data_IF_889762267313
#
_entry.id   IF_889762267313
#
_cell.length_a   1.000
_cell.length_b   1.000
_cell.length_c   1.000
_cell.angle_alpha   90.00
_cell.angle_beta   90.00
_cell.angle_gamma   90.00
#
_symmetry.space_group_name_H-M   'P 1'
#
loop_
_entity.id
_entity.type
_entity.pdbx_description
1 polymer ?
#
# COMPACT_ATOMS: atom_id res chain seq x y z
N UNK A 1 -68.01 13.03 -7.22
CA UNK A 1 -67.11 13.94 -6.73
C UNK A 1 -66.42 12.66 -6.15
N UNK A 2 -65.35 12.32 -6.62
CA UNK A 2 -63.65 11.71 -6.38
C UNK A 2 -63.08 12.77 -5.38
N UNK A 3 -62.78 12.22 -4.32
CA UNK A 3 -62.08 12.74 -3.27
C UNK A 3 -60.48 12.38 -3.88
N UNK A 4 -60.70 13.50 -4.43
CA UNK A 4 -58.87 13.30 -4.97
C UNK A 4 -57.99 14.04 -3.39
N UNK A 5 -57.85 12.73 -2.44
CA UNK A 5 -56.83 12.67 -1.67
C UNK A 5 -55.49 13.22 -2.01
N UNK A 6 -55.13 14.53 -1.62
CA UNK A 6 -53.95 15.17 -2.19
C UNK A 6 -53.26 14.11 -1.08
N UNK A 7 -51.94 13.82 -1.90
CA UNK A 7 -51.17 12.87 -1.54
C UNK A 7 -50.40 13.25 -0.24
N UNK A 8 -50.32 12.33 0.74
CA UNK A 8 -49.79 13.94 1.96
C UNK A 8 -47.97 13.76 1.49
N UNK A 9 -47.42 12.76 0.85
CA UNK A 9 -46.06 13.19 0.51
C UNK A 9 -46.06 14.16 -0.24
N UNK A 10 -47.27 15.08 -1.42
CA UNK A 10 -46.57 16.25 -2.37
C UNK A 10 -46.66 17.54 -1.36
N UNK A 11 -46.97 17.37 -0.03
CA UNK A 11 -47.01 18.72 0.97
C UNK A 11 -45.87 18.59 1.73
N UNK A 12 -45.02 17.49 2.29
CA UNK A 12 -44.10 17.57 2.69
C UNK A 12 -42.81 18.24 2.63
N UNK A 13 -42.31 18.82 3.68
CA UNK A 13 -41.18 19.91 3.34
C UNK A 13 -39.41 18.72 2.54
N UNK A 14 -38.97 19.29 1.68
CA UNK A 14 -38.11 18.94 1.45
C UNK A 14 -37.03 17.73 2.27
N UNK A 15 -37.03 18.79 3.55
CA UNK A 15 -35.73 17.72 4.83
C UNK A 15 -36.52 16.76 5.83
N UNK A 16 -38.07 16.93 5.45
CA UNK A 16 -38.45 15.51 5.64
C UNK A 16 -38.60 14.61 4.86
N UNK A 17 -38.64 14.60 3.74
CA UNK A 17 -38.16 13.64 2.88
C UNK A 17 -36.79 12.70 3.15
N UNK A 18 -36.16 13.81 3.58
CA UNK A 18 -34.72 13.25 3.31
C UNK A 18 -33.95 12.39 4.55
N UNK A 19 -34.95 13.35 5.52
CA UNK A 19 -35.20 12.29 6.80
C UNK A 19 -35.14 11.35 7.07
N UNK A 20 -36.60 11.00 6.19
CA UNK A 20 -37.26 9.58 5.94
C UNK A 20 -36.65 8.88 5.20
N UNK A 21 -35.86 9.23 4.24
CA UNK A 21 -35.18 8.40 3.28
C UNK A 21 -33.98 7.95 3.43
N UNK A 22 -33.14 8.91 4.71
CA UNK A 22 -31.50 8.62 5.23
C UNK A 22 -32.09 7.13 6.47
N UNK A 23 -32.96 7.02 7.12
CA UNK A 23 -33.56 5.99 8.06
C UNK A 23 -33.55 4.25 6.79
N UNK A 24 -34.10 4.28 5.88
CA UNK A 24 -34.01 3.33 4.83
C UNK A 24 -32.57 2.60 5.45
N UNK A 25 -32.73 1.24 5.05
CA UNK A 25 -31.46 0.31 5.76
C UNK A 25 -30.63 0.20 4.00
N UNK A 26 -31.73 -0.41 2.81
CA UNK A 26 -31.27 -0.92 1.53
C UNK A 26 -31.41 0.36 0.25
N UNK A 27 -30.34 0.06 -0.17
CA UNK A 27 -30.14 1.23 -1.46
C UNK A 27 -31.34 0.63 -2.43
N UNK A 28 -31.74 -0.87 -2.04
CA UNK A 28 -33.46 -1.34 -2.89
C UNK A 28 -34.64 -0.52 -2.56
N UNK A 29 -34.77 -0.94 -0.80
CA UNK A 29 -35.71 0.63 -0.58
C UNK A 29 -35.83 2.01 -0.95
N UNK A 30 -34.65 2.32 -0.81
CA UNK A 30 -34.52 3.79 -1.34
C UNK A 30 -34.48 3.67 -2.80
N UNK A 31 -34.58 3.57 -3.94
CA UNK A 31 -34.94 2.93 -5.35
C UNK A 31 -36.40 3.15 -5.13
N UNK A 32 -36.96 1.93 -4.09
CA UNK A 32 -38.27 1.76 -4.33
C UNK A 32 -39.51 3.34 -3.93
N UNK A 33 -39.05 3.60 -2.80
CA UNK A 33 -39.34 5.10 -1.75
C UNK A 33 -39.05 5.70 -3.22
N UNK A 34 -38.15 6.27 -3.96
CA UNK A 34 -38.43 7.02 -4.95
C UNK A 34 -39.38 6.89 -6.07
N UNK A 35 -39.87 5.54 -6.47
CA UNK A 35 -40.82 4.76 -7.25
C UNK A 35 -42.19 5.74 -6.41
N UNK A 36 -42.32 5.79 -5.42
CA UNK A 36 -43.96 6.00 -4.76
C UNK A 36 -44.51 7.14 -5.64
N UNK A 37 -43.58 8.02 -5.57
CA UNK A 37 -44.19 9.18 -6.80
C UNK A 37 -43.35 10.41 -7.15
N UNK A 38 -43.63 11.28 -8.42
CA UNK A 38 -42.26 12.10 -8.49
C UNK A 38 -42.49 13.10 -7.59
N UNK A 39 -43.47 13.64 -6.69
CA UNK A 39 -42.89 14.48 -5.34
C UNK A 39 -41.67 13.93 -4.64
N UNK A 40 -41.50 12.91 -4.56
CA UNK A 40 -40.71 12.02 -3.59
C UNK A 40 -39.73 12.13 -4.34
N UNK A 41 -39.37 11.64 -5.59
CA UNK A 41 -38.36 11.46 -6.33
C UNK A 41 -37.57 13.15 -6.48
N UNK A 42 -38.49 13.47 -6.80
CA UNK A 42 -38.05 14.99 -7.07
C UNK A 42 -37.09 15.96 -5.98
N UNK A 43 -37.84 15.83 -4.60
CA UNK A 43 -37.39 15.77 -3.52
C UNK A 43 -36.01 14.68 -3.08
N UNK A 44 -35.81 14.18 -3.45
CA UNK A 44 -34.28 13.20 -3.24
C UNK A 44 -33.57 13.83 -4.40
N UNK A 45 -33.66 14.07 -5.58
CA UNK A 45 -32.93 14.38 -6.92
C UNK A 45 -32.34 15.79 -7.17
N UNK A 46 -33.56 16.72 -6.88
CA UNK A 46 -33.72 18.30 -6.85
C UNK A 46 -32.89 18.95 -5.77
N UNK A 47 -32.76 20.40 -5.60
CA UNK A 47 -31.65 21.13 -4.27
C UNK A 47 -30.31 20.71 -4.83
N UNK A 48 -29.89 20.66 -6.11
CA UNK A 48 -28.27 20.40 -6.55
C UNK A 48 -28.12 18.71 -5.87
N UNK A 49 -28.69 17.96 -5.87
CA UNK A 49 -28.25 16.74 -5.19
C UNK A 49 -27.64 16.75 -3.93
N UNK A 50 -28.43 17.62 -2.48
CA UNK A 50 -27.82 17.71 -1.40
C UNK A 50 -27.97 16.40 -0.68
N UNK A 51 -29.21 15.32 -1.06
CA UNK A 51 -29.26 14.11 0.06
C UNK A 51 -28.22 13.16 -1.03
N UNK A 52 -27.74 13.34 -1.88
CA UNK A 52 -27.02 12.08 -2.92
C UNK A 52 -25.40 12.46 -1.87
N UNK A 53 -25.64 13.95 -2.11
CA UNK A 53 -23.84 14.15 -1.06
C UNK A 53 -24.25 13.68 0.24
N UNK A 54 -25.00 13.98 0.63
CA UNK A 54 -24.89 13.41 2.68
C UNK A 54 -24.97 11.92 2.64
N UNK A 55 -25.65 11.30 1.66
CA UNK A 55 -25.93 9.82 1.44
C UNK A 55 -24.43 9.35 0.85
N UNK A 56 -24.23 9.66 0.27
CA UNK A 56 -22.24 9.27 -0.38
C UNK A 56 -21.68 9.51 1.22
N UNK A 57 -21.50 10.74 1.75
CA UNK A 57 -20.87 10.87 2.91
C UNK A 57 -21.14 10.34 4.14
N UNK A 58 -22.39 9.30 4.53
CA UNK A 58 -22.23 8.44 5.21
C UNK A 58 -21.67 6.69 4.65
N UNK A 59 -21.74 6.48 4.04
CA UNK A 59 -20.79 5.30 3.37
C UNK A 59 -19.87 5.47 3.05
N UNK A 60 -18.84 6.61 2.04
CA UNK A 60 -18.04 6.52 1.45
C UNK A 60 -16.96 8.05 2.59
N UNK A 61 -15.87 8.14 2.17
CA UNK A 61 -14.85 9.59 2.48
C UNK A 61 -15.17 10.42 0.94
N UNK A 62 -14.83 11.70 1.20
CA UNK A 62 -15.11 12.85 0.40
C UNK A 62 -14.30 12.56 -0.60
N UNK A 63 -15.02 13.08 -1.99
CA UNK A 63 -13.80 12.50 -3.32
C UNK A 63 -12.76 13.63 -3.26
N UNK A 64 -11.51 13.05 -3.76
CA UNK A 64 -10.68 14.28 -3.99
C UNK A 64 -11.17 15.33 -5.17
N UNK A 65 -12.13 14.67 -5.59
CA UNK A 65 -12.60 16.04 -6.96
C UNK A 65 -13.61 17.47 -6.12
N UNK A 66 -13.92 16.93 -4.90
CA UNK A 66 -14.43 18.00 -4.05
C UNK A 66 -14.22 19.45 -4.44
N UNK A 67 -14.78 20.26 -5.30
CA UNK A 67 -14.74 21.95 -5.26
C UNK A 67 -14.53 21.90 -6.79
N UNK A 68 -14.00 20.88 -7.43
CA UNK A 68 -13.80 20.83 -8.82
C UNK A 68 -15.13 21.96 -9.50
N UNK A 69 -14.97 22.63 -10.61
CA UNK A 69 -16.08 23.26 -11.26
C UNK A 69 -17.00 21.62 -11.82
N UNK A 70 -16.30 20.48 -12.26
CA UNK A 70 -16.87 19.34 -13.00
C UNK A 70 -17.67 18.49 -11.93
N UNK A 71 -17.27 18.08 -10.67
CA UNK A 71 -17.65 17.98 -9.30
C UNK A 71 -18.93 18.15 -9.20
N UNK A 72 -20.09 18.31 -9.51
CA UNK A 72 -21.28 18.97 -9.11
C UNK A 72 -22.07 18.21 -7.76
N UNK A 73 -23.35 18.81 -7.64
CA UNK A 73 -24.45 17.47 -7.05
C UNK A 73 -24.56 16.19 -7.98
N UNK A 74 -24.77 16.30 -9.27
CA UNK A 74 -25.62 14.81 -9.27
C UNK A 74 -23.95 14.65 -9.71
N UNK A 75 -22.61 14.66 -9.59
CA UNK A 75 -21.48 13.63 -9.61
C UNK A 75 -21.57 12.57 -8.46
N UNK A 76 -21.95 13.39 -7.37
CA UNK A 76 -22.30 12.25 -5.47
C UNK A 76 -23.63 11.22 -6.05
N UNK A 77 -24.75 11.39 -6.85
CA UNK A 77 -25.38 10.56 -7.23
C UNK A 77 -25.02 9.47 -8.29
N UNK A 78 -24.35 9.96 -9.19
CA UNK A 78 -23.49 8.41 -10.04
C UNK A 78 -22.12 8.25 -9.01
N UNK A 79 -21.59 8.63 -8.50
CA UNK A 79 -20.20 8.07 -7.87
C UNK A 79 -20.71 7.19 -6.69
N UNK A 80 -22.29 7.36 -6.36
CA UNK A 80 -22.69 6.71 -5.06
C UNK A 80 -23.06 5.16 -5.93
N UNK A 81 -23.80 5.35 -6.78
CA UNK A 81 -24.26 4.61 -7.37
C UNK A 81 -23.55 3.06 -8.35
N UNK A 82 -22.42 4.02 -8.99
CA UNK A 82 -21.20 3.05 -9.21
C UNK A 82 -20.65 2.28 -8.56
N UNK A 83 -19.94 2.93 -7.36
CA UNK A 83 -19.27 2.56 -6.50
C UNK A 83 -20.19 1.42 -5.82
N UNK A 84 -21.35 1.64 -5.49
CA UNK A 84 -22.45 0.49 -4.73
C UNK A 84 -22.94 -0.36 -5.95
N UNK A 85 -23.21 -0.68 -7.13
CA UNK A 85 -23.23 -1.09 -7.76
C UNK A 85 -21.99 -2.28 -8.15
N UNK A 86 -20.58 -1.51 -8.23
CA UNK A 86 -19.68 -2.18 -8.47
C UNK A 86 -19.10 -3.26 -6.91
N UNK A 87 -19.30 -2.51 -6.30
CA UNK A 87 -18.89 -2.93 -4.62
C UNK A 87 -19.73 -4.19 -4.03
N UNK A 88 -21.22 -4.25 -5.07
CA UNK A 88 -22.13 -5.20 -4.60
C UNK A 88 -22.01 -6.80 -5.69
N UNK A 89 -21.80 -6.12 -6.78
CA UNK A 89 -21.73 -7.19 -7.92
C UNK A 89 -20.48 -8.12 -8.34
N UNK A 90 -19.32 -6.90 -7.81
CA UNK A 90 -17.73 -7.33 -8.40
C UNK A 90 -17.30 -7.46 -9.66
N UNK A 91 -16.31 -8.06 -10.01
CA UNK A 91 -16.38 -8.95 -11.18
C UNK A 91 -15.50 -9.89 -11.30
N UNK A 92 -15.86 -10.98 -12.48
CA UNK A 92 -14.86 -12.51 -12.19
C UNK A 92 -13.63 -11.85 -12.79
N UNK A 93 -12.47 -11.88 -12.31
CA UNK A 93 -10.93 -11.46 -12.13
C UNK A 93 -10.07 -12.15 -12.92
N UNK A 94 -9.98 -12.19 -14.22
CA UNK A 94 -8.76 -13.00 -14.58
C UNK A 94 -7.25 -12.56 -14.80
N UNK A 95 -7.60 -11.45 -15.78
CA UNK A 95 -6.05 -10.48 -16.29
C UNK A 95 -6.86 -9.24 -16.18
N UNK A 96 -7.68 -8.54 -15.38
CA UNK A 96 -8.54 -7.35 -15.36
C UNK A 96 -8.48 -6.60 -16.62
N UNK A 97 -8.75 -7.24 -17.98
CA UNK A 97 -8.62 -6.35 -19.04
C UNK A 97 -9.99 -6.45 -19.74
N UNK A 98 -11.04 -7.06 -18.91
CA UNK A 98 -12.40 -6.94 -19.64
C UNK A 98 -12.93 -5.78 -19.26
N UNK A 99 -14.36 -5.05 -19.63
CA UNK A 99 -14.91 -4.13 -19.31
C UNK A 99 -15.13 -4.24 -17.89
N UNK A 100 -15.53 -5.14 -17.69
CA UNK A 100 -16.19 -5.26 -16.16
C UNK A 100 -15.00 -4.74 -14.76
N UNK A 101 -14.57 -6.19 -15.28
CA UNK A 101 -12.87 -6.01 -14.68
C UNK A 101 -12.23 -4.58 -14.61
N UNK A 102 -12.35 -3.63 -15.13
CA UNK A 102 -11.49 -2.60 -15.72
C UNK A 102 -13.16 -1.32 -14.56
N UNK A 103 -14.11 -1.35 -14.84
CA UNK A 103 -14.69 -0.64 -14.37
C UNK A 103 -14.85 -0.83 -12.82
N UNK A 104 -14.82 -1.99 -12.05
CA UNK A 104 -14.84 -2.66 -10.87
C UNK A 104 -13.68 -2.19 -10.24
N UNK A 105 -11.75 -2.25 -11.04
CA UNK A 105 -11.58 -1.31 -10.54
C UNK A 105 -10.71 -0.08 -10.22
N UNK A 106 -11.46 0.53 -11.55
CA UNK A 106 -11.48 2.49 -11.38
C UNK A 106 -12.48 2.70 -10.12
N UNK A 107 -13.33 1.62 -9.81
CA UNK A 107 -14.30 2.12 -8.55
C UNK A 107 -13.17 2.02 -7.30
N UNK A 108 -12.56 0.61 -7.51
CA UNK A 108 -11.74 0.33 -6.44
C UNK A 108 -10.14 1.51 -6.26
N UNK A 109 -9.91 1.54 -7.50
CA UNK A 109 -8.44 3.09 -7.22
C UNK A 109 -9.18 4.25 -6.75
N UNK A 110 -10.61 4.25 -7.19
CA UNK A 110 -11.10 5.80 -6.42
C UNK A 110 -11.34 5.61 -4.94
N UNK A 111 -11.55 4.70 -4.59
CA UNK A 111 -11.68 4.11 -2.90
C UNK A 111 -10.14 3.98 -2.42
N UNK A 112 -9.28 3.80 -2.80
CA UNK A 112 -7.75 3.98 -2.55
C UNK A 112 -7.30 5.69 -2.27
N UNK A 113 -7.80 6.49 -3.85
CA UNK A 113 -7.50 7.59 -3.74
C UNK A 113 -8.23 8.38 -2.86
N UNK A 114 -9.69 8.02 -2.37
CA UNK A 114 -10.01 9.11 -1.55
C UNK A 114 -9.73 8.47 -0.02
N UNK A 115 -9.15 7.42 0.18
CA UNK A 115 -8.79 6.60 1.40
C UNK A 115 -8.50 8.17 2.29
N UNK A 116 -8.66 8.26 3.62
CA UNK A 116 -8.62 9.46 4.47
C UNK A 116 -8.96 10.44 4.45
N UNK A 117 -9.62 11.05 3.23
CA UNK A 117 -9.89 12.49 2.97
C UNK A 117 -10.54 13.13 3.70
N UNK A 118 -11.17 11.97 4.35
CA UNK A 118 -12.12 12.85 5.86
C UNK A 118 -11.47 12.69 6.76
N UNK A 119 -10.34 12.46 7.28
CA UNK A 119 -9.74 12.70 8.31
C UNK A 119 -9.04 13.89 9.35
N UNK A 120 -8.74 15.10 8.39
CA UNK A 120 -8.05 16.01 8.68
C UNK A 120 -9.50 16.89 9.16
N UNK A 121 -10.39 16.70 9.35
CA UNK A 121 -11.98 17.25 8.82
C UNK A 121 -12.55 16.82 10.64
N UNK A 122 -12.39 14.91 10.58
CA UNK A 122 -12.67 14.91 11.84
C UNK A 122 -12.02 15.02 13.06
N UNK A 123 -10.58 15.21 13.17
CA UNK A 123 -9.48 15.45 14.02
C UNK A 123 -9.91 16.64 14.59
N UNK A 124 -10.45 17.86 13.74
CA UNK A 124 -10.23 18.86 14.07
C UNK A 124 -12.18 19.24 15.32
N UNK A 125 -12.82 18.22 14.65
CA UNK A 125 -14.17 18.12 15.43
C UNK A 125 -14.33 17.42 16.56
N UNK A 126 -13.72 16.34 16.22
CA UNK A 126 -13.69 15.19 17.62
C UNK A 126 -12.31 15.76 18.23
N UNK A 127 -13.01 15.98 19.51
CA UNK A 127 -11.96 16.10 20.60
C UNK A 127 -11.10 14.46 21.28
N UNK A 128 -10.57 13.72 20.02
CA UNK A 128 -10.25 12.82 21.02
C UNK A 128 -10.72 11.88 19.60
N UNK A 129 -10.40 10.13 19.25
CA UNK A 129 -11.09 8.97 18.62
C UNK A 129 -10.17 8.55 17.87
N UNK A 130 -10.11 7.24 17.73
CA UNK A 130 -9.93 6.73 16.34
C UNK A 130 -10.47 7.21 14.91
N UNK A 131 -9.60 7.27 14.12
CA UNK A 131 -10.44 7.56 12.86
C UNK A 131 -10.37 6.02 11.51
N UNK A 132 -11.84 5.44 12.12
CA UNK A 132 -11.67 4.22 10.69
C UNK A 132 -11.43 4.62 9.39
N UNK A 133 -10.94 4.29 7.87
CA UNK A 133 -11.65 4.84 7.24
C UNK A 133 -12.64 3.88 6.39
N UNK A 134 -13.98 4.50 5.77
CA UNK A 134 -14.70 3.50 5.38
C UNK A 134 -14.51 2.83 4.07
N UNK A 135 -13.47 3.78 3.11
CA UNK A 135 -12.98 3.63 1.95
C UNK A 135 -12.35 2.24 2.27
N UNK A 136 -11.08 2.13 2.91
CA UNK A 136 -10.61 0.81 3.33
C UNK A 136 -11.26 0.13 3.55
N UNK A 137 -12.16 -0.13 4.94
CA UNK A 137 -12.98 -0.85 5.49
C UNK A 137 -13.71 -1.73 3.40
N UNK A 138 -14.60 -0.60 3.45
CA UNK A 138 -15.26 -1.22 1.54
C UNK A 138 -14.02 -1.99 1.18
N UNK A 139 -13.04 -1.48 0.96
CA UNK A 139 -12.13 -2.21 -0.28
C UNK A 139 -11.49 -3.90 0.96
N UNK A 140 -11.36 -3.91 2.12
CA UNK A 140 -10.93 -4.89 2.59
C UNK A 140 -12.61 -5.69 2.79
N UNK A 141 -13.45 -5.33 2.68
CA UNK A 141 -14.89 -6.45 2.58
C UNK A 141 -14.62 -7.15 0.99
N UNK A 142 -14.17 -6.00 -0.03
CA UNK A 142 -14.88 -6.55 -1.32
C UNK A 142 -13.50 -7.62 -1.41
N UNK A 143 -12.24 -6.97 -0.95
CA UNK A 143 -11.60 -8.10 -1.05
C UNK A 143 -11.80 -9.51 -0.95
N UNK A 144 -12.13 -10.02 0.58
CA UNK A 144 -12.82 -10.96 1.10
C UNK A 144 -13.40 -11.68 0.10
N UNK A 145 -14.61 -11.07 -0.15
CA UNK A 145 -15.61 -11.53 -0.83
C UNK A 145 -15.47 -11.82 -2.54
N UNK A 146 -14.81 -10.85 -3.29
CA UNK A 146 -14.33 -11.07 -4.28
C UNK A 146 -13.35 -12.50 -4.90
N UNK A 147 -12.22 -12.34 -3.62
CA UNK A 147 -11.09 -13.06 -3.78
C UNK A 147 -10.25 -12.47 -5.17
N UNK A 148 -9.92 -11.00 -4.84
CA UNK A 148 -9.05 -10.84 -6.01
C UNK A 148 -7.73 -11.42 -6.19
N UNK A 149 -7.66 -12.33 -6.57
CA UNK A 149 -6.70 -13.77 -6.21
C UNK A 149 -5.61 -12.84 -6.70
N UNK A 150 -4.80 -12.60 -5.37
CA UNK A 150 -3.54 -12.58 -4.96
C UNK A 150 -3.07 -14.02 -5.86
N UNK A 151 -2.78 -14.00 -7.42
CA UNK A 151 -1.91 -15.38 -7.63
C UNK A 151 -1.15 -14.41 -8.81
N UNK A 152 0.31 -13.86 -8.02
CA UNK A 152 1.39 -13.35 -9.14
C UNK A 152 1.46 -13.93 -10.53
N UNK A 153 0.86 -15.40 -10.61
CA UNK A 153 0.99 -15.75 -11.90
C UNK A 153 -0.55 -16.08 -12.66
N UNK A 154 -1.16 -15.23 -12.73
CA UNK A 154 -2.51 -14.63 -13.12
C UNK A 154 -1.85 -14.07 -14.52
N UNK A 155 -1.75 -15.05 -15.68
CA UNK A 155 -1.29 -14.82 -16.94
C UNK A 155 -1.01 -16.15 -17.39
N UNK A 156 -1.80 -16.23 -18.27
CA UNK A 156 -1.23 -17.19 -19.36
C UNK A 156 -0.23 -16.60 -19.94
N UNK A 157 0.48 -17.76 -19.93
CA UNK A 157 2.04 -17.60 -20.26
C UNK A 157 2.13 -16.22 -21.53
N UNK A 158 1.23 -15.87 -22.09
CA UNK A 158 1.22 -14.91 -23.17
C UNK A 158 1.23 -13.33 -22.99
N UNK A 159 0.39 -13.29 -21.75
CA UNK A 159 0.34 -12.07 -21.49
C UNK A 159 0.46 -11.61 -19.91
N UNK A 160 1.38 -10.54 -19.52
CA UNK A 160 0.89 -9.90 -18.17
C UNK A 160 0.02 -9.02 -17.81
N UNK A 161 -0.84 -9.17 -16.44
CA UNK A 161 -2.21 -8.74 -16.17
C UNK A 161 -2.04 -7.06 -16.36
N UNK A 162 -3.73 -6.63 -16.34
CA UNK A 162 -3.53 -5.18 -16.30
C UNK A 162 -3.38 -4.56 -15.17
N UNK A 163 -2.09 -3.40 -15.65
CA UNK A 163 -0.92 -2.90 -14.82
C UNK A 163 -1.91 -2.37 -13.23
N UNK A 164 -3.32 -1.87 -13.70
CA UNK A 164 -4.26 -1.63 -12.31
C UNK A 164 -5.09 -2.70 -11.54
N UNK A 165 -4.67 -3.96 -12.34
CA UNK A 165 -5.31 -4.82 -11.03
C UNK A 165 -4.00 -5.02 -10.35
N UNK A 166 -3.13 -5.35 -10.81
CA UNK A 166 -1.50 -5.07 -10.00
C UNK A 166 -1.38 -3.93 -9.16
N UNK A 167 -1.68 -2.62 -9.38
CA UNK A 167 -1.95 -1.72 -8.46
C UNK A 167 -3.01 -1.75 -7.39
N UNK A 168 -4.07 -2.60 -7.76
CA UNK A 168 -4.93 -2.65 -6.47
C UNK A 168 -4.74 -3.89 -5.36
N UNK A 169 -3.67 -4.89 -6.40
CA UNK A 169 -3.75 -6.09 -5.16
C UNK A 169 -2.30 -5.21 -4.18
N UNK A 170 -1.05 -4.80 -5.59
CA UNK A 170 -0.18 -4.42 -3.92
C UNK A 170 -0.63 -3.25 -2.94
N UNK A 171 -1.92 -2.37 -3.18
CA UNK A 171 -2.52 -1.43 -2.15
C UNK A 171 -3.00 -2.67 -1.26
N UNK A 172 -3.41 -3.42 -1.55
CA UNK A 172 -3.68 -4.08 -0.04
C UNK A 172 -2.32 -5.28 0.39
N UNK A 173 -1.40 -4.78 0.05
CA UNK A 173 -0.40 -5.62 1.12
C UNK A 173 -0.55 -5.72 2.54
N UNK A 174 -1.51 -4.87 3.48
CA UNK A 174 -1.76 -4.76 4.79
C UNK A 174 -2.47 -5.77 5.37
N UNK A 175 -3.51 -6.00 4.27
CA UNK A 175 -4.39 -6.81 4.13
C UNK A 175 -4.21 -8.29 3.56
N UNK A 176 -3.05 -8.36 3.05
CA UNK A 176 -2.76 -9.29 2.51
C UNK A 176 -1.62 -10.37 3.58
N UNK A 177 -0.92 -9.34 4.57
CA UNK A 177 -0.10 -9.74 5.76
C UNK A 177 -0.89 -9.95 6.62
N UNK A 178 -2.03 -9.60 6.76
CA UNK A 178 -2.64 -9.76 8.62
C UNK A 178 -3.29 -10.98 8.25
N UNK A 179 -2.95 -12.10 9.48
CA UNK A 179 -3.31 -13.51 9.41
C UNK A 179 -4.01 -13.73 9.63
N UNK A 180 -5.49 -12.82 9.54
CA UNK A 180 -7.29 -13.33 9.34
C UNK A 180 -7.68 -13.47 8.06
N UNK A 181 -6.35 -12.81 7.03
CA UNK A 181 -6.41 -13.40 5.95
C UNK A 181 -6.26 -15.05 5.10
N UNK A 182 -5.35 -15.45 5.62
CA UNK A 182 -4.78 -16.75 5.49
C UNK A 182 -6.18 -17.69 5.13
N UNK A 183 -6.94 -17.29 5.79
CA UNK A 183 -8.25 -18.34 6.08
C UNK A 183 -9.08 -18.07 5.06
N UNK A 184 -8.83 -17.02 4.40
CA UNK A 184 -9.90 -16.41 2.73
C UNK A 184 -9.22 -16.63 1.64
N UNK A 185 -8.08 -16.31 1.36
CA UNK A 185 -7.26 -16.54 0.72
C UNK A 185 -5.91 -17.67 0.39
N UNK A 186 -5.55 -18.77 -0.06
CA UNK A 186 -4.94 -19.44 0.34
C UNK A 186 -3.62 -19.45 -0.77
N UNK A 187 -2.56 -19.51 0.09
CA UNK A 187 -0.76 -19.10 -0.65
C UNK A 187 -0.53 -19.69 -1.51
N UNK A 188 -0.03 -19.49 -3.06
CA UNK A 188 0.04 -20.26 -3.95
C UNK A 188 1.35 -19.40 -4.58
N UNK A 189 1.82 -20.08 -5.35
CA UNK A 189 2.58 -19.78 -6.18
C UNK A 189 4.23 -19.66 -5.44
N UNK A 190 4.03 -20.28 -4.34
CA UNK A 190 5.46 -19.72 -3.29
C UNK A 190 6.75 -19.73 -4.35
N UNK A 191 6.76 -21.13 -4.91
CA UNK A 191 8.27 -21.54 -5.82
C UNK A 191 8.55 -20.42 -6.28
N UNK A 192 7.37 -19.63 -7.29
CA UNK A 192 7.68 -18.56 -8.63
C UNK A 192 7.99 -17.43 -7.84
N UNK A 193 7.39 -17.35 -6.25
CA UNK A 193 7.31 -15.61 -5.86
C UNK A 193 9.15 -16.23 -5.72
N UNK A 194 9.77 -16.84 -4.50
CA UNK A 194 10.91 -17.06 -4.05
C UNK A 194 11.76 -17.29 -5.60
N UNK A 195 11.78 -17.59 -6.46
CA UNK A 195 12.67 -17.48 -7.78
C UNK A 195 12.79 -15.99 -7.98
N UNK A 196 11.43 -15.27 -8.02
CA UNK A 196 11.63 -13.88 -8.69
C UNK A 196 11.92 -13.05 -7.43
N UNK A 197 12.12 -13.21 -6.44
CA UNK A 197 12.72 -12.40 -5.53
C UNK A 197 13.93 -12.45 -5.08
N UNK A 198 15.11 -13.62 -5.16
CA UNK A 198 16.03 -13.74 -4.98
C UNK A 198 16.72 -12.98 -6.68
N UNK A 199 16.31 -12.98 -7.45
CA UNK A 199 16.68 -12.75 -8.43
C UNK A 199 17.50 -11.11 -8.33
N UNK A 200 18.66 -10.86 -9.66
CA UNK A 200 19.86 -9.97 -9.36
C UNK A 200 19.63 -8.73 -10.15
N UNK A 201 19.44 -7.90 -9.69
CA UNK A 201 19.57 -6.17 -10.49
C UNK A 201 19.12 -6.23 -11.51
N UNK A 202 20.41 -6.71 -12.17
CA UNK A 202 20.76 -7.06 -13.81
C UNK A 202 19.58 -7.68 -14.16
N UNK A 203 19.15 -8.61 -13.66
CA UNK A 203 18.08 -9.44 -14.66
C UNK A 203 16.76 -9.02 -13.89
N UNK A 204 16.24 -8.50 -13.28
CA UNK A 204 14.93 -7.95 -12.69
C UNK A 204 15.16 -6.91 -11.61
N UNK A 205 15.51 -5.75 -12.18
CA UNK A 205 15.45 -4.31 -11.67
C UNK A 205 14.07 -3.57 -10.95
N UNK A 206 14.00 -3.14 -9.68
CA UNK A 206 13.12 -2.86 -9.06
C UNK A 206 12.03 -1.76 -9.73
N UNK A 207 12.80 -0.99 -10.19
CA UNK A 207 12.38 -0.06 -11.37
C UNK A 207 12.94 0.38 -12.10
N UNK A 208 12.55 0.22 -13.42
CA UNK A 208 12.33 0.23 -15.17
C UNK A 208 12.25 1.61 -15.40
N UNK A 209 13.47 1.70 -16.31
CA UNK A 209 13.94 2.74 -16.60
C UNK A 209 14.28 3.88 -16.06
N UNK A 210 14.16 3.63 -14.71
CA UNK A 210 14.70 4.62 -13.34
C UNK A 210 13.07 5.40 -13.50
N UNK A 211 12.22 5.42 -13.68
CA UNK A 211 10.79 5.77 -13.28
C UNK A 211 9.64 4.53 -12.89
N UNK A 212 9.70 3.75 -13.98
CA UNK A 212 8.30 2.68 -13.67
C UNK A 212 8.65 1.73 -12.67
N UNK A 213 7.62 1.26 -11.46
CA UNK A 213 8.30 0.25 -10.57
C UNK A 213 7.67 -0.87 -11.52
N UNK A 214 8.40 -2.35 -11.51
CA UNK A 214 8.06 -3.33 -11.48
C UNK A 214 6.80 -3.79 -10.45
N UNK A 215 5.72 -3.60 -10.84
CA UNK A 215 4.60 -4.17 -9.91
C UNK A 215 4.32 -5.84 -9.83
N UNK A 216 5.03 -6.40 -10.55
CA UNK A 216 5.15 -7.94 -10.85
C UNK A 216 6.01 -8.54 -9.65
N UNK A 217 7.14 -7.95 -9.76
CA UNK A 217 8.38 -8.08 -8.59
C UNK A 217 8.00 -7.70 -7.25
N UNK A 218 6.88 -6.63 -7.00
CA UNK A 218 6.44 -6.47 -5.73
C UNK A 218 5.19 -7.47 -5.49
N UNK A 219 4.27 -7.66 -6.30
CA UNK A 219 3.45 -8.88 -5.97
C UNK A 219 4.14 -9.93 -5.41
N UNK A 220 5.31 -10.35 -6.15
CA UNK A 220 5.92 -11.69 -5.90
C UNK A 220 6.39 -11.26 -4.46
N UNK A 221 7.14 -10.12 -4.10
CA UNK A 221 7.49 -9.65 -2.75
C UNK A 221 6.78 -10.20 -2.09
N UNK A 222 5.29 -9.24 -1.96
CA UNK A 222 4.62 -9.16 -0.87
C UNK A 222 3.85 -10.85 -0.73
N UNK A 223 3.66 -11.84 -1.84
CA UNK A 223 3.14 -13.25 -1.52
C UNK A 223 4.33 -13.70 -1.02
N UNK A 224 6.17 -13.70 -0.95
CA UNK A 224 7.13 -14.24 -0.10
C UNK A 224 7.05 -13.80 1.29
N UNK A 225 6.35 -12.88 1.54
CA UNK A 225 6.10 -11.88 2.84
C UNK A 225 5.28 -12.55 3.89
N UNK A 226 4.44 -12.91 2.71
CA UNK A 226 2.75 -13.59 3.21
C UNK A 226 2.86 -14.77 3.55
N UNK A 227 3.69 -15.76 2.61
CA UNK A 227 4.04 -17.16 2.87
C UNK A 227 4.79 -17.12 4.30
N UNK A 228 6.08 -16.41 4.92
CA UNK A 228 6.32 -16.75 5.51
C UNK A 228 6.24 -15.99 7.02
N UNK A 229 5.28 -15.15 6.94
CA UNK A 229 4.80 -14.52 8.18
C UNK A 229 3.16 -15.13 8.55
N UNK A 230 2.32 -15.27 7.33
CA UNK A 230 0.48 -15.94 7.79
C UNK A 230 0.81 -17.67 8.03
N UNK A 231 1.98 -17.93 6.99
CA UNK A 231 1.79 -19.73 6.73
C UNK A 231 2.40 -20.41 8.30
N UNK A 232 0.78 -20.82 8.99
CA UNK A 232 1.66 -21.77 10.35
C UNK A 232 2.54 -23.03 9.86
N UNK A 233 1.92 -23.48 8.96
CA UNK A 233 2.55 -24.79 8.15
C UNK A 233 4.07 -24.55 7.79
N UNK A 234 4.37 -23.14 8.19
CA UNK A 234 5.96 -23.10 7.09
C UNK A 234 6.91 -22.72 8.28
N UNK A 235 5.72 -22.69 9.67
CA UNK A 235 6.62 -21.93 10.55
C UNK A 235 8.12 -21.43 10.93
N UNK A 236 8.40 -20.54 9.75
CA UNK A 236 9.10 -19.73 9.72
C UNK A 236 9.56 -18.08 10.47
N UNK A 237 8.20 -17.39 10.14
CA UNK A 237 8.34 -16.21 10.81
C UNK A 237 7.22 -16.10 11.46
N UNK A 238 6.34 -16.79 11.30
CA UNK A 238 4.34 -16.95 11.46
C UNK A 238 4.81 -17.18 12.83
N UNK A 239 5.13 -17.29 14.17
CA UNK A 239 5.29 -16.91 15.80
C UNK A 239 5.32 -16.42 16.27
N UNK A 240 6.55 -15.77 15.98
CA UNK A 240 6.96 -14.04 16.25
C UNK A 240 6.20 -13.19 15.40
N UNK A 241 5.60 -13.24 14.26
CA UNK A 241 4.84 -12.79 13.83
C UNK A 241 3.54 -12.61 14.96
N UNK A 242 2.84 -13.67 14.77
CA UNK A 242 1.69 -13.33 15.72
C UNK A 242 1.64 -13.13 17.26
N UNK A 243 2.99 -13.19 17.58
CA UNK A 243 3.23 -12.73 18.97
C UNK A 243 3.18 -10.97 19.20
N UNK A 244 3.03 -10.44 17.71
CA UNK A 244 3.34 -9.35 17.71
C UNK A 244 1.54 -8.57 18.23
N UNK A 245 1.47 -7.75 18.71
CA UNK A 245 0.33 -6.97 19.48
C UNK A 245 -0.23 -6.03 17.55
N UNK A 246 -1.70 -6.02 17.67
CA UNK A 246 -2.36 -5.99 15.98
C UNK A 246 -1.80 -4.65 15.46
N UNK A 247 -1.32 -3.74 17.13
CA UNK A 247 -0.82 -2.31 16.26
C UNK A 247 0.39 -2.06 15.94
N UNK A 248 1.45 -3.55 16.09
CA UNK A 248 2.43 -3.20 15.67
C UNK A 248 2.86 -4.13 14.21
N UNK A 249 1.88 -4.72 13.76
CA UNK A 249 1.60 -5.17 12.44
C UNK A 249 1.75 -4.07 11.22
N UNK A 250 1.94 -4.49 10.06
CA UNK A 250 1.43 -4.09 8.99
C UNK A 250 0.53 -3.06 8.68
N UNK A 251 0.14 -1.90 8.37
CA UNK A 251 -1.07 -1.03 8.69
C UNK A 251 -1.50 -0.71 7.39
N UNK A 252 -2.89 -0.12 6.74
CA UNK A 252 -3.06 0.79 5.71
C UNK A 252 -2.36 2.21 5.63
N UNK A 253 -2.16 3.03 4.79
CA UNK A 253 -2.15 4.31 5.31
C UNK A 253 -3.23 5.17 6.06
N UNK A 254 -2.47 5.98 6.73
CA UNK A 254 -3.33 6.88 8.17
C UNK A 254 -3.65 8.26 7.27
N UNK A 255 -3.24 8.69 6.27
CA UNK A 255 -3.47 10.21 5.37
C UNK A 255 -3.82 9.46 3.89
N UNK A 256 -4.34 10.45 3.22
CA UNK A 256 -5.01 10.47 1.91
C UNK A 256 -3.77 10.62 1.13
N UNK A 257 -3.47 9.68 0.22
CA UNK A 257 -2.18 9.82 -0.77
C UNK A 257 -2.13 10.78 -1.69
N UNK A 258 -1.16 11.48 -1.63
CA UNK A 258 -0.60 12.83 -2.48
C UNK A 258 0.73 12.88 -3.10
N UNK A 259 0.95 13.34 -3.87
CA UNK A 259 2.13 13.54 -4.83
C UNK A 259 3.45 14.08 -3.60
N UNK A 260 4.32 14.19 -2.43
CA UNK A 260 4.19 14.87 -1.81
C UNK A 260 5.63 15.06 -2.07
N UNK A 261 6.58 16.40 -2.60
CA UNK A 261 7.79 16.90 -2.85
C UNK A 261 8.82 16.60 -1.66
N UNK A 262 8.27 16.45 -0.44
CA UNK A 262 9.26 15.62 0.03
C UNK A 262 9.30 14.00 0.60
N UNK A 263 9.85 13.09 1.54
CA UNK A 263 9.95 12.15 1.10
C UNK A 263 9.06 12.22 3.31
N UNK A 264 8.45 11.58 3.36
CA UNK A 264 7.58 11.13 4.79
C UNK A 264 7.57 9.98 4.83
N UNK A 265 8.59 9.75 5.43
CA UNK A 265 8.36 8.06 5.66
C UNK A 265 8.55 8.11 7.52
N UNK A 266 8.16 6.83 8.04
CA UNK A 266 7.88 7.02 9.46
C UNK A 266 9.37 6.93 10.08
N UNK A 267 9.80 7.03 11.50
CA UNK A 267 10.55 6.94 11.99
C UNK A 267 10.69 5.71 12.93
N UNK A 268 10.07 4.74 13.10
CA UNK A 268 10.39 3.54 14.06
C UNK A 268 9.55 2.20 12.88
N UNK A 269 10.33 1.65 12.83
CA UNK A 269 10.17 0.24 11.40
C UNK A 269 10.56 -1.15 12.67
N UNK A 270 9.80 -1.65 12.44
CA UNK A 270 10.12 -3.45 12.68
C UNK A 270 10.50 -4.21 11.19
N UNK A 271 11.42 -5.56 10.95
CA UNK A 271 11.38 -5.24 9.64
C UNK A 271 12.04 -6.79 9.56
N UNK A 272 12.07 -8.06 8.80
CA UNK A 272 12.66 -9.01 8.40
C UNK A 272 13.57 -9.27 7.41
N UNK A 273 14.53 -10.06 6.85
CA UNK A 273 15.25 -10.13 5.73
C UNK A 273 15.93 -11.88 5.78
N UNK A 274 15.50 -12.09 4.76
CA UNK A 274 15.66 -14.12 4.26
C UNK A 274 16.67 -14.32 3.24
N UNK A 275 17.66 -15.06 3.57
CA UNK A 275 18.47 -15.63 2.88
C UNK A 275 18.76 -16.95 2.51
N UNK A 276 19.39 -17.32 1.77
CA UNK A 276 19.59 -18.97 1.07
C UNK A 276 20.64 -19.21 1.23
N UNK A 277 21.06 -20.20 1.46
CA UNK A 277 22.36 -20.73 1.63
C UNK A 277 23.11 -20.24 -0.06
N UNK A 278 24.23 -20.26 -0.23
CA UNK A 278 25.58 -19.70 -1.30
C UNK A 278 25.34 -21.33 -2.02
N UNK A 279 25.30 -22.07 -1.97
CA UNK A 279 25.29 -23.72 -2.51
C UNK A 279 23.96 -23.49 -2.89
N UNK A 280 22.30 -23.29 -2.91
CA UNK A 280 21.52 -22.85 -3.09
C UNK A 280 20.88 -21.74 -4.02
N UNK A 281 20.79 -20.82 -3.95
CA UNK A 281 20.98 -19.68 -4.35
C UNK A 281 20.91 -19.92 -6.00
N UNK A 282 22.03 -20.23 -6.80
CA UNK A 282 21.99 -20.66 -7.64
C UNK A 282 20.95 -21.33 -8.46
N UNK A 283 20.28 -22.38 -7.62
CA UNK A 283 19.22 -23.20 -7.52
C UNK A 283 18.18 -22.75 -7.48
N UNK A 284 17.36 -21.95 -6.61
CA UNK A 284 16.31 -21.17 -6.64
C UNK A 284 16.47 -19.86 -7.65
N UNK A 285 17.30 -19.02 -7.81
CA UNK A 285 17.42 -18.26 -9.26
C UNK A 285 17.13 -19.08 -10.24
N UNK A 286 17.78 -20.26 -10.74
CA UNK A 286 17.38 -20.92 -11.78
C UNK A 286 15.95 -21.58 -12.20
N UNK A 287 14.85 -21.17 -10.54
CA UNK A 287 13.64 -21.93 -10.61
C UNK A 287 13.79 -23.54 -11.08
N UNK A 288 15.05 -23.94 -9.96
CA UNK A 288 15.16 -25.54 -10.53
C UNK A 288 14.91 -25.79 -8.42
N UNK A 289 14.02 -25.15 -7.88
CA UNK A 289 13.91 -25.50 -6.53
C UNK A 289 12.42 -26.57 -6.17
N UNK A 290 12.28 -27.48 -6.81
CA UNK A 290 10.89 -28.35 -6.92
C UNK A 290 11.86 -30.00 -7.07
N UNK A 291 13.16 -30.35 -6.85
CA UNK A 291 13.73 -31.40 -6.61
C UNK A 291 13.46 -31.78 -5.22
N UNK A 292 14.41 -32.90 -4.82
CA UNK A 292 14.46 -34.19 -3.54
C UNK A 292 14.67 -33.01 -2.29
N UNK A 293 14.45 -31.97 -2.41
CA UNK A 293 13.99 -31.32 -0.68
C UNK A 293 13.73 -29.90 -0.71
N UNK A 294 12.93 -28.82 -0.59
CA UNK A 294 12.82 -27.75 -1.06
C UNK A 294 13.26 -26.90 -0.34
N UNK A 295 14.69 -25.79 -1.17
CA UNK A 295 15.37 -25.17 -0.35
C UNK A 295 14.60 -23.99 0.33
N UNK A 296 15.25 -23.95 1.71
CA UNK A 296 14.52 -22.90 2.82
C UNK A 296 15.21 -22.26 2.98
N UNK A 297 14.36 -21.19 3.34
CA UNK A 297 14.82 -19.76 3.46
C UNK A 297 15.31 -19.89 4.91
N UNK A 298 16.24 -19.03 5.42
CA UNK A 298 16.79 -18.34 6.56
C UNK A 298 16.20 -17.40 7.15
N UNK A 299 16.00 -16.93 8.01
CA UNK A 299 15.64 -15.79 8.78
C UNK A 299 16.88 -15.39 10.15
N UNK A 300 17.92 -14.86 10.07
CA UNK A 300 18.58 -14.27 11.52
C UNK A 300 19.07 -13.69 10.89
N UNK A 301 19.56 -12.20 12.50
CA UNK A 301 20.13 -11.32 12.53
C UNK A 301 20.58 -11.66 13.43
N UNK A 302 22.40 -11.48 13.31
CA UNK A 302 23.49 -12.01 13.52
C UNK A 302 23.75 -11.14 15.00
N UNK A 303 23.41 -10.41 15.29
CA UNK A 303 23.22 -9.50 16.43
C UNK A 303 22.42 -9.95 17.45
N UNK A 304 21.22 -10.40 17.32
CA UNK A 304 20.57 -10.52 18.44
C UNK A 304 19.18 -11.72 18.35
N UNK A 305 19.79 -12.77 17.76
CA UNK A 305 18.59 -14.14 17.32
C UNK A 305 17.45 -13.84 17.26
N UNK A 306 16.85 -12.37 17.10
CA UNK A 306 15.38 -12.59 16.51
C UNK A 306 15.58 -12.43 14.71
N UNK A 307 14.15 -12.86 14.63
CA UNK A 307 13.84 -13.10 12.96
C UNK A 307 13.33 -11.59 12.32
N UNK A 308 12.41 -10.87 13.70
CA UNK A 308 12.02 -9.50 13.63
C UNK A 308 12.45 -8.39 14.14
N UNK A 309 13.30 -7.56 13.77
CA UNK A 309 14.14 -6.79 14.01
C UNK A 309 13.41 -5.07 14.38
N UNK A 310 14.10 -4.15 15.02
CA UNK A 310 13.49 -3.36 15.22
C UNK A 310 15.06 -2.17 14.66
N UNK A 311 14.13 -0.85 13.71
CA UNK A 311 15.09 0.34 13.50
C UNK A 311 14.32 1.55 13.52
N UNK A 312 15.50 2.34 13.65
CA UNK A 312 15.01 3.57 14.19
C UNK A 312 15.40 4.38 12.53
N UNK A 313 14.80 4.99 11.57
CA UNK A 313 15.08 5.49 10.59
C UNK A 313 14.77 7.21 10.96
N UNK A 314 16.27 8.07 10.86
CA UNK A 314 16.25 9.22 10.90
C UNK A 314 16.64 10.24 9.53
N UNK A 315 15.42 10.95 8.97
CA UNK A 315 15.91 11.80 7.63
C UNK A 315 16.71 12.87 8.08
N UNK A 316 17.69 13.14 7.09
CA UNK A 316 18.34 14.49 7.30
C UNK A 316 18.32 15.17 6.28
N UNK A 317 19.34 16.27 6.05
CA UNK A 317 19.01 17.27 5.06
C UNK A 317 20.38 17.97 4.45
N UNK A 318 21.31 17.11 5.56
CA UNK A 318 22.88 17.83 5.30
C UNK A 318 23.84 16.58 4.46
N UNK A 319 24.27 17.34 3.62
CA UNK A 319 25.17 16.64 2.50
C UNK A 319 26.45 16.22 3.22
N UNK A 320 26.36 14.81 3.58
CA UNK A 320 27.96 14.12 3.69
C UNK A 320 28.83 14.44 2.94
N UNK A 321 30.44 14.00 3.20
CA UNK A 321 31.41 14.58 2.22
C UNK A 321 32.14 12.90 1.62
N UNK A 322 30.95 12.07 2.34
CA UNK A 322 31.46 10.10 2.71
C UNK A 322 30.78 9.61 1.81
N UNK A 323 29.97 10.05 0.97
CA UNK A 323 29.08 8.94 0.05
C UNK A 323 30.31 8.14 -1.20
N UNK A 324 31.14 7.85 -1.08
CA UNK A 324 32.19 7.09 -2.23
C UNK A 324 31.60 6.05 -3.05
N UNK A 325 32.06 6.41 -4.50
CA UNK A 325 31.80 5.89 -5.55
C UNK A 325 31.18 4.17 -5.47
N UNK A 326 32.20 3.55 -4.68
CA UNK A 326 31.84 2.23 -4.65
C UNK A 326 30.26 2.00 -4.38
N UNK A 327 29.27 3.13 -3.75
CA UNK A 327 28.37 2.46 -3.27
C UNK A 327 27.28 2.99 -4.65
N UNK A 328 27.65 3.92 -5.30
CA UNK A 328 27.46 4.41 -6.41
C UNK A 328 27.18 3.58 -7.68
N UNK A 329 28.62 2.62 -7.67
CA UNK A 329 28.82 1.45 -8.43
C UNK A 329 27.74 0.59 -8.69
N UNK A 330 26.96 0.31 -7.15
CA UNK A 330 26.35 -0.95 -6.48
C UNK A 330 24.47 -0.14 -6.61
N UNK A 331 24.24 0.46 -6.20
CA UNK A 331 23.27 0.95 -6.05
C UNK A 331 22.49 1.60 -7.13
N UNK A 332 23.26 2.86 -8.12
CA UNK A 332 23.40 3.30 -8.94
C UNK A 332 22.10 4.85 -8.11
N UNK A 333 22.11 5.13 -6.76
CA UNK A 333 21.22 6.32 -6.53
C UNK A 333 21.25 7.39 -6.92
N UNK A 334 22.18 7.48 -8.19
CA UNK A 334 21.57 8.85 -8.57
C UNK A 334 21.73 8.84 -10.25
N UNK A 335 21.69 7.20 -10.76
CA UNK A 335 20.92 7.19 -12.13
C UNK A 335 20.19 7.26 -12.49
N UNK A 336 19.21 8.19 -12.48
CA UNK A 336 17.95 8.75 -13.40
C UNK A 336 18.32 9.25 -14.88
N UNK A 337 16.90 8.83 -15.70
CA UNK A 337 16.68 9.40 -16.63
C UNK A 337 16.83 11.19 -16.34
N UNK A 338 17.80 11.97 -17.43
CA UNK A 338 17.27 13.55 -17.40
C UNK A 338 15.94 13.51 -17.77
N UNK A 339 15.20 14.47 -17.21
CA UNK A 339 13.82 14.99 -17.83
C UNK A 339 13.83 14.98 -18.77
N UNK A 340 13.18 14.54 -19.55
CA UNK A 340 12.74 15.13 -21.15
C UNK A 340 11.50 15.77 -20.75
N UNK A 341 11.91 17.19 -21.22
CA UNK A 341 10.59 17.73 -21.08
C UNK A 341 9.35 17.48 -22.37
N UNK A 342 8.50 16.30 -21.88
CA UNK A 342 7.13 15.75 -22.09
C UNK A 342 6.55 16.74 -22.01
N UNK A 343 6.50 18.00 -22.80
CA UNK A 343 4.65 18.95 -23.14
C UNK A 343 3.76 18.23 -23.11
N UNK A 344 3.58 17.39 -22.67
CA UNK A 344 1.85 16.21 -22.74
C UNK A 344 1.53 16.13 -21.39
N UNK A 345 0.79 16.23 -20.29
CA UNK A 345 0.14 15.96 -19.13
C UNK A 345 1.66 15.47 -18.10
N UNK A 346 1.95 16.58 -17.29
CA UNK A 346 2.73 16.16 -16.24
C UNK A 346 4.06 15.84 -16.19
N UNK A 347 5.18 16.66 -15.83
CA UNK A 347 6.75 16.36 -15.84
C UNK A 347 6.86 15.22 -14.60
N UNK A 348 7.11 13.85 -15.31
CA UNK A 348 7.36 12.67 -14.81
C UNK A 348 8.76 12.71 -14.65
N UNK A 349 9.43 13.55 -13.32
CA UNK A 349 11.04 13.85 -12.72
C UNK A 349 10.50 12.47 -11.63
N UNK A 350 12.17 12.61 -11.27
CA UNK A 350 12.47 11.68 -9.70
C UNK A 350 13.18 12.64 -9.72
N UNK A 351 13.09 13.18 -8.21
CA UNK A 351 13.63 13.81 -7.45
C UNK A 351 14.06 13.61 -6.08
N UNK A 352 15.76 13.37 -5.76
CA UNK A 352 16.38 12.84 -4.70
C UNK A 352 16.20 14.35 -3.65
N UNK A 353 15.61 13.47 -2.22
CA UNK A 353 15.11 14.21 -1.59
C UNK A 353 15.86 14.41 -0.29
N UNK A 354 15.40 13.18 0.42
CA UNK A 354 16.07 12.89 1.76
C UNK A 354 17.33 11.83 1.84
N UNK A 355 17.81 11.88 2.99
CA UNK A 355 18.90 11.18 3.72
C UNK A 355 18.25 9.99 4.40
N UNK A 356 18.55 9.43 4.37
CA UNK A 356 17.99 7.60 5.65
C UNK A 356 18.87 7.57 6.35
N UNK A 357 19.20 8.02 7.81
CA UNK A 357 19.83 7.04 8.78
C UNK A 357 19.18 5.82 9.51
N UNK A 358 19.85 4.67 9.61
CA UNK A 358 19.19 3.58 10.04
C UNK A 358 19.87 3.33 11.35
N UNK A 359 19.42 3.19 12.11
CA UNK A 359 20.06 2.75 13.56
C UNK A 359 19.08 1.91 14.42
N UNK A 360 19.95 0.89 14.84
CA UNK A 360 19.61 -0.78 15.77
C UNK A 360 19.55 -0.29 16.72
N UNK A 361 19.14 -0.47 17.97
CA UNK A 361 19.56 -0.63 19.49
C UNK A 361 20.25 0.73 19.66
N UNK A 362 20.25 1.83 18.86
CA UNK A 362 21.16 3.15 18.94
C UNK A 362 22.25 3.50 18.34
N UNK A 363 22.97 2.17 17.74
CA UNK A 363 23.57 2.41 17.22
C UNK A 363 23.55 2.35 15.59
N UNK A 364 24.30 3.81 14.77
CA UNK A 364 24.29 3.54 13.50
C UNK A 364 24.68 2.52 12.42
N UNK A 365 23.55 1.89 12.19
CA UNK A 365 23.65 0.81 11.70
C UNK A 365 23.86 1.29 9.45
N UNK A 366 23.36 1.85 9.16
CA UNK A 366 23.05 1.96 8.12
C UNK A 366 23.12 3.81 7.45
N UNK A 367 23.14 4.29 6.13
CA UNK A 367 23.14 5.59 5.61
C UNK A 367 22.77 5.24 4.37
N UNK A 368 21.60 6.13 3.61
CA UNK A 368 21.29 6.23 2.44
C UNK A 368 20.05 7.33 1.98
N UNK A 369 19.22 6.96 0.85
CA UNK A 369 18.65 8.06 0.03
C UNK A 369 17.39 7.47 -0.33
N UNK A 370 16.56 8.47 -0.33
CA UNK A 370 14.87 8.35 -0.74
C UNK A 370 14.77 9.05 -1.90
N UNK A 371 14.38 8.72 -2.92
CA UNK A 371 13.81 9.34 -4.22
C UNK A 371 12.09 9.09 -4.29
N UNK A 372 11.98 10.38 -4.72
CA UNK A 372 10.41 10.35 -4.66
C UNK A 372 10.15 9.92 -6.44
N UNK A 373 9.06 9.02 -6.82
CA UNK A 373 8.90 8.09 -7.87
C UNK A 373 7.72 9.20 -8.79
N UNK A 374 7.52 9.20 -9.61
CA UNK A 374 6.01 9.59 -10.15
C UNK A 374 4.71 8.66 -9.82
N UNK A 375 3.23 8.85 -10.44
CA UNK A 375 2.60 7.95 -9.82
C UNK A 375 2.71 6.91 -10.74
N UNK A 376 2.00 5.32 -10.35
CA UNK A 376 1.93 4.68 -11.15
C UNK A 376 0.61 4.43 -11.27
N UNK A 377 0.21 3.97 -12.45
CA UNK A 377 -1.29 4.39 -12.56
C UNK A 377 -2.18 4.97 -11.88
N UNK A 378 -2.13 6.46 -11.44
CA UNK A 378 -2.68 7.30 -10.62
C UNK A 378 -2.85 7.48 -9.54
N UNK A 379 -1.93 5.97 -8.74
CA UNK A 379 -1.46 5.65 -7.54
C UNK A 379 -0.35 6.91 -7.02
N UNK A 380 -0.06 8.21 -6.14
CA UNK A 380 0.93 8.68 -5.98
C UNK A 380 1.70 8.16 -4.46
N UNK A 381 2.89 8.53 -4.31
CA UNK A 381 3.30 8.28 -3.09
C UNK A 381 4.46 7.30 -3.04
N UNK A 382 4.88 6.95 -4.15
CA UNK A 382 5.93 5.92 -4.36
C UNK A 382 7.21 6.68 -4.48
N UNK A 383 8.43 5.78 -3.45
CA UNK A 383 9.41 6.12 -3.49
C UNK A 383 10.76 4.88 -3.12
N UNK A 384 11.91 5.19 -4.05
CA UNK A 384 12.86 4.33 -3.96
C UNK A 384 13.88 4.64 -2.95
N UNK A 385 14.47 3.64 -2.11
CA UNK A 385 15.19 3.52 -0.86
C UNK A 385 16.34 2.71 -1.48
N UNK A 386 17.45 3.59 -1.50
CA UNK A 386 18.85 2.87 -0.96
C UNK A 386 19.69 2.94 0.13
N UNK A 387 20.11 1.56 0.65
CA UNK A 387 20.80 1.97 1.98
C UNK A 387 22.09 1.49 1.51
N UNK A 388 23.33 1.58 2.21
CA UNK A 388 24.40 1.44 2.63
C UNK A 388 24.38 0.57 4.53
N UNK A 389 24.80 -0.44 5.29
CA UNK A 389 25.39 -0.32 6.16
C UNK A 389 26.61 -0.93 6.13
N UNK A 390 27.63 -0.83 7.28
CA UNK A 390 28.76 -0.43 7.60
C UNK A 390 28.81 -2.05 8.85
N UNK A 391 29.46 -2.50 8.72
CA UNK A 391 29.53 -4.19 9.65
C UNK A 391 31.14 -3.20 10.61
N UNK A 392 31.02 -3.00 11.78
CA UNK A 392 32.18 -2.85 12.38
C UNK A 392 32.78 -4.21 12.56
N UNK A 393 34.12 -4.16 12.81
CA UNK A 393 35.00 -5.07 13.49
C UNK A 393 35.00 -5.26 14.93
N UNK A 394 35.84 -6.15 15.24
CA UNK A 394 35.44 -6.61 16.94
C UNK A 394 36.18 -5.19 18.01
N UNK A 395 36.83 -4.55 16.85
CA UNK A 395 37.33 -3.22 17.97
C UNK A 395 36.35 -2.40 17.65
N UNK A 396 34.99 -1.87 16.73
CA UNK A 396 34.63 -1.09 16.63
C UNK A 396 34.64 -0.05 15.70
N UNK A 397 35.88 -0.37 14.80
CA UNK A 397 36.12 0.16 13.50
C UNK A 397 35.06 -0.09 11.90
N UNK A 398 34.59 0.25 11.27
CA UNK A 398 34.22 0.41 10.32
C UNK A 398 34.70 -0.87 9.41
N UNK A 399 34.57 -2.39 9.27
CA UNK A 399 35.17 -3.19 8.22
C UNK A 399 34.79 -2.55 6.91
N UNK A 400 35.59 -1.94 6.14
CA UNK A 400 35.35 -1.61 4.91
C UNK A 400 35.71 -3.48 3.99
N UNK A 401 35.45 -4.23 4.40
CA UNK A 401 35.82 -5.37 3.59
C UNK A 401 33.89 -5.88 3.73
N UNK A 402 33.16 -5.47 4.73
CA UNK A 402 32.06 -6.49 4.43
C UNK A 402 30.72 -5.08 4.84
N UNK A 403 30.49 -4.47 3.85
CA UNK A 403 29.28 -3.71 3.30
C UNK A 403 28.15 -4.71 2.53
N UNK A 404 27.19 -4.10 3.46
CA UNK A 404 25.24 -4.88 2.72
C UNK A 404 25.17 -3.22 2.45
N UNK A 405 24.54 -3.93 1.13
CA UNK A 405 23.86 -2.76 0.86
C UNK A 405 22.18 -3.27 0.34
N UNK A 406 21.06 -2.06 0.31
CA UNK A 406 19.79 -2.18 0.50
C UNK A 406 19.46 -1.73 -0.43
N UNK A 407 18.08 -2.19 -1.65
CA UNK A 407 17.56 -1.58 -2.42
C UNK A 407 16.17 -1.97 -2.57
N UNK A 408 15.17 -0.59 -2.73
CA UNK A 408 13.53 -1.51 -1.96
C UNK A 408 12.86 0.20 -2.46
N UNK A 409 11.96 -0.28 -2.37
CA UNK A 409 10.55 0.74 -2.59
C UNK A 409 9.80 0.79 -1.26
N UNK A 410 9.42 2.15 -0.80
CA UNK A 410 8.37 2.36 0.11
C UNK A 410 7.30 2.66 -0.70
N UNK A 411 5.68 1.65 -0.47
CA UNK A 411 4.55 1.92 -0.51
C UNK A 411 3.79 2.93 -0.61
N UNK A 412 3.24 3.42 -1.35
CA UNK A 412 1.94 4.77 -0.95
C UNK A 412 1.87 4.85 0.27
N UNK A 413 1.81 5.65 0.76
CA UNK A 413 1.22 6.23 2.47
C UNK A 413 2.48 5.76 3.26
N UNK A 414 3.56 5.27 3.17
CA UNK A 414 5.05 4.92 4.03
C UNK A 414 4.93 4.68 5.11
N UNK A 415 4.08 2.85 4.97
CA UNK A 415 3.52 2.18 5.82
C UNK A 415 4.21 0.78 5.55
N UNK A 416 5.03 0.37 4.57
CA UNK A 416 5.57 -1.21 4.46
C UNK A 416 7.05 -0.24 3.03
N UNK A 417 7.89 -1.03 3.15
CA UNK A 417 8.99 -0.79 2.36
C UNK A 417 9.43 -2.56 1.91
N UNK A 418 9.11 -2.97 1.09
CA UNK A 418 9.78 -3.94 0.15
C UNK A 418 11.49 -4.04 -0.71
N UNK A 419 12.26 -4.82 -0.54
CA UNK A 419 13.63 -4.80 -1.44
C UNK A 419 14.26 -5.80 -1.50
N UNK A 420 15.42 -5.89 -1.54
CA UNK A 420 16.26 -6.67 -1.48
C UNK A 420 17.55 -6.15 -1.11
N UNK A 421 18.40 -6.86 -0.34
CA UNK A 421 19.64 -6.84 0.50
C UNK A 421 20.91 -7.73 -0.55
N UNK A 422 22.34 -7.30 -0.66
CA UNK A 422 23.14 -7.86 -1.08
C UNK A 422 24.50 -7.47 -0.50
N UNK A 423 25.67 -8.06 -0.80
CA UNK A 423 27.04 -8.20 -0.77
C UNK A 423 27.73 -7.85 -2.00
N UNK A 424 28.07 -6.52 -2.64
CA UNK A 424 28.24 -6.07 -3.69
C UNK A 424 29.45 -7.22 -4.07
N UNK A 425 30.03 -7.19 -3.64
CA UNK A 425 31.67 -8.16 -4.61
C UNK A 425 31.15 -9.83 -4.31
N UNK A 426 29.81 -9.97 -3.82
CA UNK A 426 29.57 -11.62 -3.66
C UNK A 426 27.70 -11.43 -3.82
N UNK A 427 27.44 -10.84 -4.62
CA UNK A 427 25.77 -10.55 -5.25
C UNK A 427 25.25 -11.92 -5.19
N UNK A 428 26.40 -12.80 -6.40
CA UNK A 428 25.77 -14.43 -6.90
C UNK A 428 25.25 -14.76 -5.39
N UNK A 429 26.16 -14.76 -4.59
CA UNK A 429 26.57 -15.60 -3.11
C UNK A 429 25.67 -15.30 -2.22
N UNK A 430 25.57 -13.98 -2.11
CA UNK A 430 25.03 -13.19 -0.39
C UNK A 430 24.33 -11.85 -0.77
N UNK A 431 22.46 -12.19 -1.64
CA UNK A 431 21.95 -11.76 -1.72
C UNK A 431 20.68 -12.31 -0.63
N UNK A 432 19.19 -11.28 -0.80
CA UNK A 432 18.27 -11.87 -0.23
C UNK A 432 16.90 -10.83 -0.51
N UNK A 433 15.67 -11.29 -0.29
CA UNK A 433 14.13 -9.86 0.03
C UNK A 433 14.68 -9.59 1.11
N UNK A 434 14.04 -8.18 1.46
CA UNK A 434 13.32 -7.93 2.72
C UNK A 434 12.55 -7.22 2.70
N UNK A 435 11.82 -7.49 4.44
CA UNK A 435 10.41 -6.35 4.14
C UNK A 435 10.53 -5.29 5.58
N UNK A 436 10.13 -4.54 5.45
CA UNK A 436 9.69 -3.26 6.73
C UNK A 436 8.32 -2.99 7.05
N UNK A 437 8.13 -2.49 8.06
CA UNK A 437 7.05 -2.07 8.54
C UNK A 437 6.88 -1.15 9.21
N UNK A 438 5.94 0.30 9.07
CA UNK A 438 6.15 1.74 9.92
C UNK A 438 5.42 1.12 11.63
N UNK A 439 5.92 1.40 12.59
CA UNK A 439 5.55 1.44 13.85
C UNK A 439 5.23 3.18 14.37
N UNK A 440 4.96 4.19 13.91
CA UNK A 440 5.03 5.31 14.72
C UNK A 440 3.70 5.35 15.47
N UNK A 441 2.45 5.25 14.82
CA UNK A 441 0.87 5.47 14.53
C UNK A 441 1.01 4.13 15.93
N UNK A 442 1.42 3.43 16.00
CA UNK A 442 1.57 2.40 17.63
C UNK A 442 2.44 3.55 18.56
N UNK A 443 3.48 4.35 18.68
CA UNK A 443 4.51 4.68 19.29
C UNK A 443 3.44 5.91 20.21
N UNK A 444 2.48 6.72 18.94
CA UNK A 444 2.28 7.96 19.42
C UNK A 444 1.15 7.38 20.58
N UNK A 445 0.30 6.13 20.52
CA UNK A 445 -0.70 5.83 21.03
C UNK A 445 -0.17 5.35 22.81
N UNK A 446 1.22 5.50 23.07
CA UNK A 446 2.21 4.79 24.47
C UNK A 446 2.43 5.47 24.94
N UNK A 447 2.47 7.35 24.32
CA UNK A 447 3.05 8.50 25.00
C UNK A 447 2.27 9.06 25.81
N UNK A 448 2.85 8.79 27.07
CA UNK A 448 2.01 10.06 27.97
C UNK A 448 1.42 11.08 28.09
N UNK A 449 0.23 11.95 27.89
CA UNK A 449 -0.66 13.01 27.89
C UNK A 449 0.13 14.53 27.85
N UNK A 450 1.23 14.70 28.34
CA UNK A 450 1.98 15.17 29.10
C UNK A 450 3.01 15.53 27.61
N UNK A 451 3.85 14.45 26.59
CA UNK A 451 4.42 14.52 25.76
C UNK A 451 4.00 15.01 24.31
N UNK A 452 2.76 14.78 24.09
CA UNK A 452 1.94 14.38 23.21
C UNK A 452 2.02 16.30 22.44
N UNK A 453 2.07 17.26 23.54
CA UNK A 453 1.86 19.06 23.32
C UNK A 453 3.17 19.63 22.86
N UNK A 454 4.25 18.31 23.10
CA UNK A 454 5.66 19.06 22.22
C UNK A 454 5.95 18.54 20.84
N UNK A 455 5.39 18.01 20.25
CA UNK A 455 5.53 16.88 18.91
C UNK A 455 4.59 18.09 17.80
N UNK A 456 3.67 18.98 17.95
CA UNK A 456 3.24 20.12 17.30
C UNK A 456 4.23 21.00 16.37
#
# INVERSE_FOLDING_TARGET
>A
MSTNHANMFDNLPLEMVHEVASHLESDTELVRFRQVNSAIRDAIDCDGFSFWRRLFGTKFEPSRFVGATEHNGASYMGDYQARRTWLKNGAKFQDGRSMEERRCLEILLDLILDANSGRRSFIKKAKGGEYASRNLLALVEFAKKENITFNPNLGTRSARPNPLLEIVQVMLAPFMLDLSSTSIVPVTGYLASQNIVYSIPESRPIVLGGIDVDLEWVLHQINFWRHHLTSEAESSLFYEYDELEPHKKPRFWTEQLHAKHKPDIGRLWKGSFANVDCADLPFVRAGRNDGNGSILDGFCNSADDRMIFDLEVKLDTHKEADWDGIHEDHLHSFDFPESQNDTSSGSRSVEVVDRARGSAAGELVGKGWLHTLPSQEGVPGWQRVTLVQHIKDEFGNIDHGWICVYEGLVLPGGQIILGRWSVPDDIDKESGPFIMWNQDAAWENTLPEDVQESAC
#
